data_IF_367330795743
#
_entry.id   IF_367330795743
#
_cell.length_a   1.000
_cell.length_b   1.000
_cell.length_c   1.000
_cell.angle_alpha   90.00
_cell.angle_beta   90.00
_cell.angle_gamma   90.00
#
_symmetry.space_group_name_H-M   'P 1'
#
loop_
_entity.id
_entity.type
_entity.pdbx_description
1 polymer ?
#
# COMPACT_ATOMS: atom_id res chain seq x y z
N UNK A 1 -29.14 -4.04 0.05
CA UNK A 1 -28.45 -3.93 -0.96
C UNK A 1 -28.18 -3.38 -1.82
N UNK A 2 -27.47 -2.26 -2.73
CA UNK A 2 -27.51 -0.98 -3.48
C UNK A 2 -27.78 -0.80 -4.62
N UNK A 3 -28.22 -0.08 -5.04
CA UNK A 3 -28.71 -0.23 -6.88
C UNK A 3 -28.21 -0.15 -7.49
N UNK A 4 -26.73 -0.24 -7.58
CA UNK A 4 -25.95 -0.66 -8.17
C UNK A 4 -25.97 -1.92 -8.47
N UNK A 5 -25.28 -2.45 -7.29
CA UNK A 5 -25.70 -4.47 -6.92
C UNK A 5 -26.74 -4.76 -7.62
N UNK A 6 -28.16 -4.79 -7.27
CA UNK A 6 -29.37 -4.64 -8.35
C UNK A 6 -28.94 -4.55 -9.65
N UNK A 7 -28.67 -3.82 -10.59
CA UNK A 7 -28.56 -3.43 -11.95
C UNK A 7 -27.24 -4.13 -12.17
N UNK A 8 -26.47 -4.62 -11.70
CA UNK A 8 -25.18 -5.60 -12.43
C UNK A 8 -25.96 -7.11 -12.19
N UNK A 9 -26.71 -7.32 -11.13
CA UNK A 9 -27.44 -8.70 -11.50
C UNK A 9 -28.33 -8.75 -12.03
N UNK A 10 -29.37 -7.87 -12.52
CA UNK A 10 -30.02 -7.87 -13.46
C UNK A 10 -29.79 -8.10 -14.59
N UNK A 11 -28.90 -7.27 -14.73
CA UNK A 11 -27.92 -7.51 -16.06
C UNK A 11 -27.37 -8.84 -16.35
N UNK A 12 -26.59 -8.77 -15.61
CA UNK A 12 -25.95 -10.42 -15.78
C UNK A 12 -27.13 -11.25 -15.86
N UNK A 13 -28.22 -11.72 -15.23
CA UNK A 13 -29.31 -12.27 -15.53
C UNK A 13 -30.03 -12.27 -17.00
N UNK A 14 -30.02 -11.17 -17.36
CA UNK A 14 -30.64 -11.10 -18.98
C UNK A 14 -29.46 -10.98 -20.07
N UNK A 15 -28.19 -11.17 -19.44
CA UNK A 15 -26.93 -11.26 -20.78
C UNK A 15 -27.03 -12.76 -21.14
N UNK A 16 -27.31 -13.25 -21.93
CA UNK A 16 -26.92 -14.57 -22.97
C UNK A 16 -25.16 -15.57 -22.36
N UNK A 17 -24.07 -14.36 -22.63
CA UNK A 17 -23.04 -14.89 -22.07
C UNK A 17 -22.86 -15.23 -20.72
N UNK A 18 -23.59 -14.46 -19.71
CA UNK A 18 -23.57 -14.37 -18.03
C UNK A 18 -24.63 -15.32 -17.29
N UNK A 19 -25.78 -15.17 -17.69
CA UNK A 19 -26.60 -15.60 -17.19
C UNK A 19 -26.41 -17.32 -16.54
N UNK A 20 -26.28 -18.25 -16.83
CA UNK A 20 -26.17 -19.31 -16.35
C UNK A 20 -25.29 -19.18 -15.57
N UNK A 21 -23.90 -18.59 -15.44
CA UNK A 21 -22.92 -18.13 -14.49
C UNK A 21 -23.59 -17.45 -13.57
N UNK A 22 -24.91 -16.29 -13.40
CA UNK A 22 -25.11 -16.19 -12.62
C UNK A 22 -26.09 -16.81 -12.04
N UNK A 23 -26.70 -17.44 -12.41
CA UNK A 23 -27.89 -18.28 -11.90
C UNK A 23 -27.19 -20.08 -10.93
N UNK A 24 -26.03 -20.20 -11.07
CA UNK A 24 -25.48 -20.89 -10.27
C UNK A 24 -24.56 -20.60 -9.67
N UNK A 25 -24.13 -19.01 -8.97
CA UNK A 25 -23.35 -18.79 -8.09
C UNK A 25 -24.67 -18.06 -6.91
N UNK A 26 -25.63 -17.08 -7.63
CA UNK A 26 -26.10 -16.57 -6.90
C UNK A 26 -27.15 -17.55 -6.42
N UNK A 27 -27.51 -17.90 -5.02
CA UNK A 27 -28.93 -18.75 -5.01
C UNK A 27 -29.75 -17.81 -4.28
N UNK A 28 -30.77 -17.53 -4.88
CA UNK A 28 -31.66 -16.62 -4.61
C UNK A 28 -32.23 -16.70 -3.36
N UNK A 29 -32.53 -18.42 -3.01
CA UNK A 29 -33.36 -18.90 -1.86
C UNK A 29 -32.25 -18.58 -0.57
N UNK A 30 -31.10 -17.85 -0.45
CA UNK A 30 -30.23 -17.96 0.78
C UNK A 30 -30.19 -16.59 1.39
N UNK A 31 -29.47 -16.23 2.42
CA UNK A 31 -29.75 -14.84 2.88
C UNK A 31 -28.98 -14.14 2.57
N UNK A 32 -29.20 -13.01 2.05
CA UNK A 32 -28.39 -11.71 1.54
C UNK A 32 -26.89 -11.87 2.30
N UNK A 33 -25.60 -11.55 2.04
CA UNK A 33 -24.52 -11.57 2.66
C UNK A 33 -23.49 -10.29 2.10
N UNK A 34 -22.85 -10.65 1.58
CA UNK A 34 -21.49 -9.31 0.90
C UNK A 34 -22.64 -9.04 -0.29
N UNK A 35 -21.97 -7.63 0.08
CA UNK A 35 -23.06 -7.00 -0.75
C UNK A 35 -24.16 -6.65 -0.68
N UNK A 36 -24.72 -7.31 -0.14
CA UNK A 36 -26.25 -7.62 0.40
C UNK A 36 -26.61 -8.79 -1.14
N UNK A 37 -25.72 -9.14 -1.88
CA UNK A 37 -26.00 -10.64 -2.82
C UNK A 37 -26.56 -11.75 -1.54
N UNK A 38 -27.86 -12.73 -2.07
CA UNK A 38 -27.92 -13.84 -1.82
C UNK A 38 -26.66 -14.79 -2.09
N UNK A 39 -26.74 -15.82 -0.97
CA UNK A 39 -25.94 -16.54 -1.35
C UNK A 39 -24.32 -16.61 -1.14
N UNK A 40 -23.89 -15.09 -0.88
CA UNK A 40 -22.75 -14.88 -0.84
C UNK A 40 -21.77 -15.25 0.63
N UNK A 41 -20.61 -14.96 0.79
CA UNK A 41 -19.86 -14.93 2.29
C UNK A 41 -20.49 -14.18 2.99
N UNK A 42 -20.62 -14.37 4.24
CA UNK A 42 -21.31 -13.47 5.05
C UNK A 42 -19.38 -13.61 6.54
N UNK A 43 -18.87 -12.96 6.23
CA UNK A 43 -17.39 -12.89 7.09
C UNK A 43 -17.32 -12.53 8.61
N UNK A 44 -17.49 -13.44 9.04
CA UNK A 44 -16.82 -13.22 10.29
C UNK A 44 -16.76 -11.77 10.77
N UNK A 45 -17.57 -11.17 11.97
CA UNK A 45 -16.87 -9.63 12.13
C UNK A 45 -15.59 -9.27 13.39
N UNK A 46 -15.60 -10.52 14.28
CA UNK A 46 -14.95 -10.67 15.09
C UNK A 46 -13.90 -11.13 14.55
N UNK A 47 -13.37 -11.99 13.49
CA UNK A 47 -12.60 -12.39 12.82
C UNK A 47 -12.31 -11.29 11.64
N UNK A 48 -12.23 -10.26 11.35
CA UNK A 48 -12.51 -9.39 10.90
C UNK A 48 -11.54 -8.50 11.79
N UNK A 49 -11.90 -8.13 12.48
CA UNK A 49 -11.60 -7.04 13.69
C UNK A 49 -10.42 -7.67 14.17
N UNK A 50 -9.75 -8.82 14.50
CA UNK A 50 -9.46 -9.44 14.80
C UNK A 50 -7.91 -9.41 14.20
N UNK A 51 -8.35 -9.84 12.41
CA UNK A 51 -7.37 -9.71 11.47
C UNK A 51 -6.89 -8.40 10.78
N UNK A 52 -7.75 -7.44 11.30
CA UNK A 52 -7.87 -5.68 10.82
C UNK A 52 -6.47 -5.65 11.97
N UNK A 53 -6.47 -5.72 13.48
CA UNK A 53 -6.15 -5.53 14.73
C UNK A 53 -4.23 -5.76 13.80
N UNK A 54 -4.19 -7.18 13.52
CA UNK A 54 -3.06 -7.45 13.36
C UNK A 54 -2.39 -6.88 11.76
N UNK A 55 -3.23 -6.58 10.68
CA UNK A 55 -2.78 -5.87 9.92
C UNK A 55 -2.40 -4.24 9.98
N UNK A 56 -2.92 -3.71 11.41
CA UNK A 56 -2.64 -2.02 11.37
C UNK A 56 -1.25 -2.56 12.17
N UNK A 57 -1.17 -3.11 13.33
CA UNK A 57 0.27 -3.46 13.96
C UNK A 57 1.18 -4.02 13.45
N UNK A 58 1.10 -4.52 12.45
CA UNK A 58 2.26 -4.93 11.23
C UNK A 58 2.79 -4.03 10.72
N UNK A 59 1.65 -3.32 9.73
CA UNK A 59 2.14 -2.18 8.44
C UNK A 59 2.31 -1.09 9.49
N UNK A 60 1.98 -0.88 11.06
CA UNK A 60 2.82 0.10 11.81
C UNK A 60 4.19 -0.30 12.27
N UNK A 61 4.57 -1.35 12.27
CA UNK A 61 5.56 -2.05 12.81
C UNK A 61 6.92 -1.88 11.52
N UNK A 62 6.65 -2.18 10.70
CA UNK A 62 7.60 -3.40 9.53
C UNK A 62 7.49 -2.15 8.22
N UNK A 63 6.21 -1.04 8.42
CA UNK A 63 6.46 0.06 7.65
C UNK A 63 4.92 -0.67 6.39
N UNK A 64 4.67 0.07 5.07
CA UNK A 64 3.87 -0.09 4.11
C UNK A 64 3.90 -1.59 3.80
N UNK A 65 4.53 -2.63 4.00
CA UNK A 65 4.61 -3.30 3.40
C UNK A 65 3.60 -4.60 4.13
N UNK A 66 2.73 -4.10 5.40
CA UNK A 66 1.77 -4.33 5.74
C UNK A 66 0.37 -4.33 5.19
N UNK A 67 0.03 -3.57 3.82
CA UNK A 67 -0.47 -3.14 3.46
C UNK A 67 -0.96 -4.31 2.22
N UNK A 68 -0.27 -5.01 2.32
CA UNK A 68 -0.27 -6.75 1.35
C UNK A 68 -1.66 -7.46 2.29
N UNK A 69 -1.18 -7.34 3.42
CA UNK A 69 -1.80 -8.40 4.38
C UNK A 69 -3.76 -8.05 4.78
N UNK A 70 -4.11 -6.98 4.12
CA UNK A 70 -5.28 -6.28 4.42
C UNK A 70 -5.53 -7.14 2.91
N UNK A 71 -4.98 -7.07 1.73
CA UNK A 71 -5.59 -7.89 0.58
C UNK A 71 -6.05 -9.11 1.09
N UNK A 72 -4.68 -9.85 1.57
CA UNK A 72 -4.48 -11.04 1.82
C UNK A 72 -5.96 -11.73 2.49
N UNK A 73 -6.32 -10.81 3.27
CA UNK A 73 -7.46 -11.29 4.19
C UNK A 73 -8.94 -11.25 3.51
N UNK A 74 -9.19 -10.78 2.71
CA UNK A 74 -10.31 -10.41 1.70
C UNK A 74 -10.28 -11.52 1.15
N UNK A 75 -8.99 -12.13 0.26
CA UNK A 75 -9.15 -12.64 -0.73
C UNK A 75 -9.11 -14.28 0.00
N UNK A 76 -8.26 -14.58 0.80
CA UNK A 76 -8.19 -15.92 1.27
C UNK A 76 -9.24 -15.97 2.98
N UNK A 77 -8.88 -15.39 3.92
CA UNK A 77 -9.77 -15.57 5.17
C UNK A 77 -10.80 -15.27 5.01
N UNK A 78 -11.43 -14.37 4.33
CA UNK A 78 -12.93 -14.28 4.42
C UNK A 78 -13.90 -14.78 3.12
N UNK A 79 -13.09 -15.68 2.34
CA UNK A 79 -13.59 -15.93 0.74
C UNK A 79 -13.98 -15.02 0.18
N UNK A 80 -13.89 -13.83 0.20
CA UNK A 80 -14.37 -13.23 -1.16
C UNK A 80 -13.28 -13.39 -2.43
N UNK A 81 -12.33 -13.64 -2.27
CA UNK A 81 -11.41 -13.82 -3.70
C UNK A 81 -12.26 -15.34 -4.53
N UNK A 82 -11.75 -16.04 -3.72
CA UNK A 82 -12.90 -17.13 -3.95
C UNK A 82 -14.63 -17.02 -4.96
N UNK A 83 -15.33 -16.09 -4.08
CA UNK A 83 -16.41 -15.48 -4.52
C UNK A 83 -16.51 -14.56 -5.42
N UNK A 84 -15.41 -13.60 -5.83
CA UNK A 84 -15.47 -13.15 -6.97
C UNK A 84 -15.35 -13.78 -7.92
N UNK A 85 -13.88 -14.94 -8.10
CA UNK A 85 -13.60 -15.53 -8.80
C UNK A 85 -14.76 -16.83 -9.58
N UNK A 86 -15.74 -16.94 -8.25
CA UNK A 86 -16.69 -18.16 -8.97
C UNK A 86 -17.68 -17.61 -10.38
N UNK A 87 -17.81 -16.05 -10.50
CA UNK A 87 -18.08 -15.90 -11.36
C UNK A 87 -18.04 -15.85 -13.25
N UNK A 88 -16.42 -16.25 -12.54
CA UNK A 88 -15.63 -16.34 -14.17
C UNK A 88 -14.76 -14.67 -14.62
N UNK A 89 -14.17 -14.95 -15.95
CA UNK A 89 -13.34 -13.71 -16.16
C UNK A 89 -14.54 -12.65 -16.82
N UNK A 90 -14.55 -11.59 -16.88
CA UNK A 90 -14.90 -10.53 -17.32
C UNK A 90 -16.62 -10.33 -17.02
N UNK A 91 -17.20 -11.41 -16.00
CA UNK A 91 -18.21 -10.91 -15.54
C UNK A 91 -18.41 -9.69 -14.61
N UNK A 92 -19.47 -8.98 -14.29
CA UNK A 92 -20.13 -7.54 -14.50
C UNK A 92 -19.63 -7.90 -12.81
N UNK A 93 -20.27 -8.86 -12.23
CA UNK A 93 -20.30 -9.31 -10.77
C UNK A 93 -18.87 -9.55 -10.47
N UNK A 94 -17.61 -10.19 -11.02
CA UNK A 94 -16.50 -10.15 -10.35
C UNK A 94 -16.23 -8.87 -10.60
N UNK A 95 -15.79 -8.30 -11.49
CA UNK A 95 -15.21 -6.88 -11.37
C UNK A 95 -15.82 -6.69 -10.30
N UNK A 96 -17.20 -5.75 -10.00
CA UNK A 96 -17.77 -5.54 -8.92
C UNK A 96 -17.30 -5.74 -7.58
N UNK A 97 -17.11 -7.31 -7.18
CA UNK A 97 -17.07 -7.97 -6.04
C UNK A 97 -15.16 -7.21 -6.16
N UNK A 98 -14.29 -7.42 -6.91
CA UNK A 98 -12.73 -7.39 -7.03
C UNK A 98 -12.59 -6.10 -6.77
N UNK A 99 -13.59 -5.15 -7.51
CA UNK A 99 -13.13 -3.68 -6.95
C UNK A 99 -13.66 -3.18 -5.45
N UNK A 100 -15.02 -3.94 -4.68
CA UNK A 100 -15.24 -3.56 -3.83
C UNK A 100 -14.23 -4.32 -2.73
N UNK A 101 -13.46 -5.37 -3.01
CA UNK A 101 -12.79 -5.80 -2.36
C UNK A 101 -11.76 -5.08 -1.91
N UNK A 102 -11.00 -4.63 -3.01
CA UNK A 102 -9.88 -3.00 -3.40
C UNK A 102 -9.86 -2.36 -2.56
N UNK A 103 -11.10 -1.76 -2.97
CA UNK A 103 -11.38 -0.26 -2.21
C UNK A 103 -11.66 -0.22 -0.52
N UNK A 104 -12.33 -1.89 -0.48
CA UNK A 104 -12.20 -1.81 1.34
C UNK A 104 -10.95 -2.06 2.03
N UNK A 105 -9.84 -2.49 0.90
CA UNK A 105 -8.17 -2.68 1.48
C UNK A 105 -7.68 -1.55 1.80
N UNK A 106 -7.88 -0.35 0.37
CA UNK A 106 -7.56 0.80 0.54
C UNK A 106 -7.86 1.55 1.47
N UNK A 107 -9.31 1.46 1.93
CA UNK A 107 -9.85 2.64 3.41
C UNK A 107 -8.87 1.63 4.61
N UNK A 108 -8.91 0.85 4.64
CA UNK A 108 -7.75 0.02 5.88
C UNK A 108 -6.36 0.39 5.89
N UNK A 109 -5.53 0.26 4.60
CA UNK A 109 -3.99 1.03 4.43
C UNK A 109 -4.12 2.33 4.76
N UNK A 110 -5.20 3.13 3.85
CA UNK A 110 -5.14 4.76 4.12
C UNK A 110 -5.71 5.06 5.53
N UNK A 111 -6.22 4.19 6.54
CA UNK A 111 -6.58 4.68 8.38
C UNK A 111 -5.02 4.28 9.03
N UNK A 112 -4.47 3.19 8.61
CA UNK A 112 -3.88 2.63 8.81
C UNK A 112 -1.71 3.78 8.45
N UNK A 113 -1.82 3.99 7.60
CA UNK A 113 -1.04 4.85 6.56
C UNK A 113 -1.18 6.65 7.45
N UNK A 114 -2.63 7.50 7.86
CA UNK A 114 -2.57 8.04 8.61
C UNK A 114 -1.95 7.88 10.03
N UNK A 115 -2.74 7.33 10.76
CA UNK A 115 -2.21 7.03 11.96
C UNK A 115 -0.75 6.70 12.48
N UNK A 116 -0.15 5.97 11.42
CA UNK A 116 1.43 5.63 11.65
C UNK A 116 1.90 6.41 11.44
N UNK A 117 1.71 7.96 10.10
CA UNK A 117 2.29 8.75 9.91
C UNK A 117 2.36 9.70 10.87
N UNK A 118 1.25 10.11 11.53
CA UNK A 118 1.19 10.80 12.73
C UNK A 118 1.47 10.56 13.98
N UNK A 119 1.54 8.99 13.93
CA UNK A 119 2.18 8.62 15.33
C UNK A 119 3.97 8.67 15.08
N UNK A 120 4.51 8.07 14.36
CA UNK A 120 5.76 8.26 13.95
C UNK A 120 6.39 9.54 13.94
N UNK A 121 5.43 10.66 13.34
CA UNK A 121 5.93 12.03 13.27
C UNK A 121 6.20 12.75 14.94
N UNK A 122 4.81 12.24 16.16
CA UNK A 122 5.32 12.69 16.83
C UNK A 122 6.66 12.05 17.91
N UNK A 123 6.85 11.09 17.31
CA UNK A 123 8.11 10.47 18.48
C UNK A 123 9.55 10.92 17.37
N UNK A 124 9.67 11.96 16.44
CA UNK A 124 10.87 11.73 15.85
C UNK A 124 11.19 11.00 15.17
N UNK A 125 10.42 9.84 14.39
CA UNK A 125 10.70 9.00 13.38
C UNK A 125 10.18 8.90 12.04
N UNK A 126 9.89 10.48 12.13
CA UNK A 126 9.60 10.13 10.42
C UNK A 126 10.04 11.33 9.77
N UNK A 127 10.93 10.96 8.22
CA UNK A 127 11.39 11.79 7.47
C UNK A 127 10.50 12.57 6.59
N UNK A 128 9.70 13.43 6.66
CA UNK A 128 8.34 13.90 6.19
C UNK A 128 8.56 14.70 4.81
N UNK A 129 9.54 15.55 4.65
CA UNK A 129 10.62 15.65 2.90
C UNK A 129 10.43 14.35 2.05
N UNK A 130 11.18 13.26 2.64
CA UNK A 130 11.25 11.95 1.99
C UNK A 130 10.24 11.15 1.64
N UNK A 131 9.28 10.86 2.78
CA UNK A 131 7.72 10.51 2.54
C UNK A 131 7.08 11.31 1.26
N UNK A 132 7.02 12.74 1.41
CA UNK A 132 6.98 13.57 0.53
C UNK A 132 7.49 13.44 -1.07
N UNK A 133 8.40 12.92 -1.52
CA UNK A 133 8.75 12.88 -2.65
C UNK A 133 8.53 11.73 -3.41
N UNK A 134 8.55 10.52 -2.27
CA UNK A 134 8.29 8.96 -2.29
C UNK A 134 6.24 9.69 -3.12
N UNK A 135 5.58 10.05 -2.35
CA UNK A 135 4.35 10.52 -2.69
C UNK A 135 4.06 11.42 -4.51
N UNK A 136 4.93 12.13 -4.36
CA UNK A 136 4.76 12.72 -5.53
C UNK A 136 4.89 11.85 -6.70
N UNK A 137 5.61 10.82 -6.65
CA UNK A 137 5.98 9.76 -7.96
C UNK A 137 4.82 9.17 -7.76
N UNK A 138 4.39 8.80 -6.44
CA UNK A 138 3.88 7.77 -6.04
C UNK A 138 1.73 7.73 -6.48
N UNK A 139 1.46 9.00 -6.55
CA UNK A 139 0.37 9.29 -7.13
C UNK A 139 -0.02 9.49 -8.24
N UNK A 140 1.61 10.07 -9.54
CA UNK A 140 1.18 10.03 -10.43
C UNK A 140 1.55 8.78 -11.17
N UNK A 141 2.20 7.85 -10.91
CA UNK A 141 2.57 6.21 -11.01
C UNK A 141 1.35 5.21 -10.74
N UNK A 142 0.55 5.56 -9.59
CA UNK A 142 -0.85 5.21 -9.41
C UNK A 142 -1.74 5.17 -10.36
N UNK A 143 -1.83 6.52 -11.25
CA UNK A 143 -3.17 7.13 -12.00
C UNK A 143 -2.73 7.10 -13.86
N UNK A 144 -1.57 7.14 -13.77
CA UNK A 144 -0.90 7.69 -15.37
C UNK A 144 -0.39 6.32 -16.07
N UNK A 145 0.43 5.57 -15.21
CA UNK A 145 0.75 4.18 -15.77
C UNK A 145 -0.21 3.46 -16.46
N UNK A 146 -1.06 3.07 -15.60
CA UNK A 146 -2.44 2.03 -15.90
C UNK A 146 -2.97 3.14 -16.78
N UNK A 147 -3.20 3.97 -16.94
CA UNK A 147 -4.22 4.85 -18.08
C UNK A 147 -3.49 5.06 -19.42
N UNK A 148 -1.78 4.78 -19.09
CA UNK A 148 -1.32 4.48 -20.44
C UNK A 148 -0.70 3.70 -20.93
N UNK A 149 -1.23 2.52 -20.46
CA UNK A 149 -1.19 1.15 -20.48
C UNK A 149 -2.03 0.23 -20.79
N UNK A 150 -3.51 0.69 -20.54
CA UNK A 150 -4.32 0.07 -20.27
C UNK A 150 -4.87 -0.78 -21.36
N UNK A 151 -5.05 -1.56 -21.80
CA UNK A 151 -5.31 -2.52 -22.77
C UNK A 151 -3.94 -3.35 -23.62
N UNK A 152 -3.02 -2.83 -23.40
CA UNK A 152 -1.28 -3.01 -23.97
C UNK A 152 -0.72 -3.61 -22.96
N UNK A 153 -0.94 -4.22 -21.87
CA UNK A 153 -0.56 -5.24 -21.08
C UNK A 153 -1.11 -6.10 -20.26
N UNK A 154 -0.79 -7.39 -20.28
CA UNK A 154 -1.93 -8.93 -19.86
C UNK A 154 -0.75 -8.94 -18.89
N UNK A 155 -1.87 -8.48 -17.42
CA UNK A 155 -1.53 -8.60 -16.14
C UNK A 155 -1.25 -9.38 -15.67
N UNK A 156 -1.80 -11.05 -16.12
CA UNK A 156 -1.25 -12.37 -15.62
C UNK A 156 0.07 -12.78 -15.75
N UNK A 157 0.51 -12.33 -17.14
CA UNK A 157 1.98 -12.50 -17.38
C UNK A 157 3.31 -12.17 -16.52
N UNK A 158 2.19 -10.73 -15.74
CA UNK A 158 3.77 -10.27 -15.22
C UNK A 158 3.44 -10.89 -13.27
N UNK A 159 2.32 -11.05 -13.05
CA UNK A 159 2.35 -11.97 -11.26
C UNK A 159 3.28 -12.90 -10.65
N UNK A 160 3.86 -13.95 -11.79
CA UNK A 160 4.63 -14.45 -11.33
C UNK A 160 6.23 -13.75 -11.25
N UNK A 161 7.11 -13.09 -11.87
CA UNK A 161 7.67 -11.55 -12.16
C UNK A 161 7.77 -11.21 -11.35
N UNK A 162 6.81 -10.80 -10.95
CA UNK A 162 6.60 -10.04 -9.55
C UNK A 162 6.74 -10.78 -8.30
N UNK A 163 6.93 -11.82 -7.95
CA UNK A 163 6.90 -12.78 -6.58
C UNK A 163 8.39 -12.55 -6.59
N UNK A 164 9.16 -13.07 -8.07
CA UNK A 164 10.61 -12.93 -7.86
C UNK A 164 11.34 -11.95 -7.38
N UNK A 165 10.53 -11.08 -8.11
CA UNK A 165 11.11 -9.25 -7.67
C UNK A 165 11.04 -9.12 -6.44
N UNK A 166 9.69 -9.60 -5.74
CA UNK A 166 9.74 -9.67 -3.77
C UNK A 166 10.51 -10.21 -3.48
N UNK A 167 10.74 -11.24 -3.85
CA UNK A 167 11.96 -12.33 -3.50
C UNK A 167 13.46 -11.89 -3.43
N UNK A 168 13.32 -11.57 -4.00
CA UNK A 168 15.09 -10.28 -4.59
C UNK A 168 14.89 -9.80 -3.58
N UNK A 169 14.33 -9.02 -3.17
CA UNK A 169 14.01 -7.51 -2.64
C UNK A 169 14.19 -7.98 -1.04
N UNK A 170 13.66 -9.27 -0.79
CA UNK A 170 13.66 -10.45 0.61
C UNK A 170 14.85 -10.51 0.81
N UNK A 171 16.03 -11.31 -0.20
CA UNK A 171 17.15 -11.45 -0.29
C UNK A 171 17.96 -10.28 -0.13
N UNK A 172 17.85 -9.64 -0.72
CA UNK A 172 18.81 -8.23 -0.17
C UNK A 172 18.97 -8.00 1.14
N UNK A 173 17.46 -7.83 1.95
CA UNK A 173 17.20 -7.21 2.84
C UNK A 173 18.57 -8.26 4.06
N UNK A 174 17.75 -9.69 3.53
CA UNK A 174 18.84 -10.74 4.77
C UNK A 174 20.17 -10.89 4.05
N UNK A 175 20.90 -10.53 3.48
CA UNK A 175 22.07 -10.15 3.14
C UNK A 175 22.32 -9.02 4.16
N UNK A 176 21.92 -7.90 4.41
CA UNK A 176 21.85 -6.61 4.97
C UNK A 176 21.58 -6.84 6.69
N UNK A 177 20.90 -8.25 7.13
CA UNK A 177 21.40 -8.33 8.34
C UNK A 177 22.12 -9.32 8.79
N UNK A 178 23.12 -9.82 7.92
CA UNK A 178 24.24 -10.89 7.95
C UNK A 178 25.73 -9.49 8.17
N UNK A 179 26.67 -10.35 9.28
CA UNK A 179 27.56 -8.91 9.55
C UNK A 179 28.48 -8.52 8.56
N UNK A 180 28.58 -8.99 7.19
CA UNK A 180 29.18 -8.24 6.14
C UNK A 180 27.96 -7.12 5.34
N UNK A 181 26.94 -7.99 5.49
CA UNK A 181 26.07 -6.51 4.81
C UNK A 181 26.27 -5.11 5.96
N UNK A 182 26.21 -5.93 7.34
CA UNK A 182 25.73 -4.82 8.22
C UNK A 182 27.48 -3.64 8.09
N UNK A 183 28.35 -4.05 7.58
CA UNK A 183 29.07 -2.90 7.58
C UNK A 183 29.38 -2.38 6.47
N UNK A 184 28.70 -2.58 5.12
CA UNK A 184 28.13 -1.83 4.54
C UNK A 184 27.32 -0.56 4.70
N UNK A 185 26.30 -0.35 5.64
CA UNK A 185 25.60 0.21 5.84
C UNK A 185 25.74 0.98 7.66
N UNK A 186 27.07 1.68 7.65
CA UNK A 186 27.59 1.29 8.75
C UNK A 186 26.70 2.96 9.04
N UNK A 187 26.17 4.01 8.85
CA UNK A 187 25.27 5.11 8.94
C UNK A 187 24.15 4.90 9.34
N UNK A 188 23.19 3.76 9.04
CA UNK A 188 21.92 3.08 9.14
C UNK A 188 22.38 2.63 10.65
N UNK A 189 22.75 1.77 10.67
CA UNK A 189 23.63 0.94 11.69
C UNK A 189 23.64 1.74 12.86
N UNK A 190 24.67 2.74 12.69
CA UNK A 190 25.07 3.73 14.10
C UNK A 190 23.77 4.52 14.21
N UNK A 191 23.09 4.58 13.44
CA UNK A 191 21.82 5.77 13.81
C UNK A 191 20.72 4.78 14.71
N UNK A 192 20.78 3.40 14.21
CA UNK A 192 19.99 2.08 15.03
C UNK A 192 20.08 1.87 16.62
N UNK A 193 21.65 2.05 16.11
CA UNK A 193 22.04 1.78 17.53
C UNK A 193 22.19 2.96 18.53
N UNK A 194 22.53 4.08 18.22
CA UNK A 194 22.22 5.18 18.98
C UNK A 194 20.79 5.10 19.80
N UNK A 195 19.85 4.96 18.61
CA UNK A 195 18.40 4.76 19.00
C UNK A 195 18.17 3.88 20.06
N UNK A 196 18.21 2.82 19.68
CA UNK A 196 18.45 1.18 20.90
C UNK A 196 18.74 1.52 21.75
N UNK A 197 20.37 2.34 21.84
CA UNK A 197 20.71 2.37 23.25
C UNK A 197 19.79 3.70 23.96
N UNK A 198 19.04 4.23 23.67
CA UNK A 198 18.44 5.57 24.26
C UNK A 198 17.23 4.91 24.58
N UNK A 199 16.76 4.28 23.93
CA UNK A 199 14.97 3.59 23.83
C UNK A 199 15.39 2.76 25.69
N UNK A 200 16.47 2.13 25.91
CA UNK A 200 16.88 1.17 26.66
C UNK A 200 17.20 1.77 27.89
N UNK A 201 17.74 3.40 28.06
CA UNK A 201 17.94 3.95 28.84
C UNK A 201 16.98 4.98 29.50
N UNK A 202 15.63 5.10 28.78
CA UNK A 202 14.64 5.20 29.75
C UNK A 202 14.93 6.94 29.38
N UNK A 203 15.57 7.62 28.54
CA UNK A 203 15.81 9.63 28.25
C UNK A 203 14.45 9.24 27.51
N UNK A 204 13.86 10.49 27.71
CA UNK A 204 13.68 11.42 26.26
C UNK A 204 15.06 12.31 26.19
N UNK A 205 14.99 11.84 24.73
CA UNK A 205 16.12 12.88 23.83
C UNK A 205 15.05 13.37 23.19
N UNK A 206 15.06 14.81 22.76
CA UNK A 206 14.70 15.64 21.80
C UNK A 206 15.90 15.20 20.20
N UNK A 207 16.47 14.10 20.25
CA UNK A 207 17.02 13.91 18.78
C UNK A 207 16.66 12.90 18.32
N UNK A 208 15.12 13.26 17.59
CA UNK A 208 14.28 12.68 16.49
C UNK A 208 14.92 13.15 15.11
N UNK A 209 14.12 12.63 14.16
CA UNK A 209 14.72 13.45 13.05
C UNK A 209 14.63 14.88 12.81
N UNK A 210 15.68 15.36 12.46
CA UNK A 210 16.13 16.56 12.42
C UNK A 210 16.28 16.98 11.02
N UNK A 211 14.99 17.80 10.23
CA UNK A 211 15.48 18.55 8.85
C UNK A 211 16.31 19.65 8.71
N UNK A 212 17.51 19.40 8.28
CA UNK A 212 18.78 20.03 8.20
C UNK A 212 18.20 21.15 7.19
N UNK A 213 17.94 20.77 5.58
CA UNK A 213 18.03 21.49 4.71
C UNK A 213 16.97 20.92 3.14
N UNK A 214 16.07 21.64 3.22
CA UNK A 214 15.43 20.95 2.33
C UNK A 214 14.30 22.12 1.37
N UNK A 215 13.49 22.16 0.51
CA UNK A 215 12.72 22.84 -0.55
C UNK A 215 11.42 22.62 -0.34
N UNK A 216 11.22 22.82 1.36
CA UNK A 216 9.63 23.13 1.69
C UNK A 216 8.53 23.34 0.31
N UNK A 217 8.60 24.43 0.29
CA UNK A 217 7.28 25.20 -0.24
C UNK A 217 7.00 24.60 -2.09
N UNK A 218 8.36 24.18 -2.75
CA UNK A 218 8.46 23.62 -3.87
C UNK A 218 8.08 21.88 -3.77
N UNK A 219 8.50 21.35 -2.77
CA UNK A 219 8.11 20.36 -2.03
C UNK A 219 6.33 20.28 -2.16
N UNK A 220 5.85 21.11 -1.64
CA UNK A 220 4.37 21.06 -1.37
C UNK A 220 3.39 21.63 -2.48
N UNK A 221 4.19 22.08 -3.74
CA UNK A 221 3.82 22.66 -4.87
C UNK A 221 3.70 21.75 -5.99
N UNK A 222 4.72 20.58 -5.42
CA UNK A 222 4.83 19.11 -6.59
C UNK A 222 3.83 18.91 -6.48
N UNK A 223 3.88 18.31 -4.74
CA UNK A 223 2.62 16.91 -4.31
C UNK A 223 1.39 17.79 -4.58
N UNK A 224 0.87 18.68 -4.52
CA UNK A 224 -0.52 19.16 -4.91
C UNK A 224 -0.97 19.65 -6.40
N UNK A 225 0.35 19.86 -7.31
CA UNK A 225 0.24 19.51 -8.52
C UNK A 225 0.16 18.05 -8.89
N UNK A 226 0.70 17.02 -8.45
CA UNK A 226 0.09 15.98 -8.90
C UNK A 226 -0.77 15.15 -8.72
N UNK A 227 -1.41 15.52 -7.05
CA UNK A 227 -2.68 15.44 -6.29
C UNK A 227 -3.81 15.98 -7.24
N UNK A 228 -3.41 16.70 -7.80
CA UNK A 228 -4.62 17.51 -8.64
C UNK A 228 -4.82 16.98 -9.40
N UNK A 229 -3.66 16.68 -10.66
CA UNK A 229 -3.77 15.77 -11.93
C UNK A 229 -4.62 14.58 -11.91
N UNK A 230 -4.59 13.48 -10.54
CA UNK A 230 -5.55 12.93 -10.49
C UNK A 230 -6.76 12.89 -10.26
N UNK A 231 -6.72 13.97 -9.17
CA UNK A 231 -8.37 14.36 -9.42
C UNK A 231 -8.84 14.82 -10.15
N UNK A 232 -8.05 15.42 -11.28
CA UNK A 232 -8.91 16.03 -12.83
C UNK A 232 -9.21 15.23 -13.34
N UNK A 233 -8.06 14.08 -13.32
CA UNK A 233 -8.51 12.93 -13.93
C UNK A 233 -9.67 11.91 -13.94
N UNK A 234 -10.08 12.03 -12.42
CA UNK A 234 -11.14 11.34 -11.85
C UNK A 234 -12.02 12.35 -12.07
N UNK A 235 -12.51 13.75 -12.12
CA UNK A 235 -13.78 14.66 -11.97
C UNK A 235 -14.07 15.20 -13.39
N UNK A 236 -13.28 15.25 -14.24
CA UNK A 236 -12.93 15.66 -15.58
C UNK A 236 -12.49 15.26 -16.69
N UNK A 237 -12.82 13.85 -16.95
CA UNK A 237 -12.71 13.01 -17.91
C UNK A 237 -12.24 13.60 -19.73
N UNK A 238 -13.79 14.80 -19.61
CA UNK A 238 -13.42 15.17 -20.99
C UNK A 238 -11.93 16.13 -21.10
N UNK A 239 -11.68 16.26 -20.21
CA UNK A 239 -10.41 17.26 -20.19
C UNK A 239 -8.91 16.53 -19.80
N UNK A 240 -9.01 15.42 -20.33
CA UNK A 240 -7.48 15.00 -20.17
C UNK A 240 -6.24 15.43 -20.29
N UNK A 241 -6.51 15.94 -20.60
CA UNK A 241 -4.93 16.81 -21.19
C UNK A 241 -4.29 17.61 -19.85
N UNK A 242 -5.47 18.46 -19.59
CA UNK A 242 -4.82 18.87 -17.93
C UNK A 242 -4.41 18.07 -17.14
N UNK A 243 -4.74 17.26 -16.30
CA UNK A 243 -3.94 15.93 -15.93
C UNK A 243 -3.04 15.66 -16.59
N UNK A 244 -2.47 15.16 -17.68
CA UNK A 244 -1.59 15.24 -18.09
C UNK A 244 -0.62 16.08 -17.41
N UNK A 245 -0.77 17.50 -17.91
CA UNK A 245 -0.20 18.43 -17.79
C UNK A 245 0.24 18.85 -16.18
N UNK A 246 -0.72 18.50 -15.02
CA UNK A 246 -0.33 19.11 -13.70
C UNK A 246 0.59 17.66 -13.48
N UNK A 247 0.71 16.20 -14.00
CA UNK A 247 1.33 15.17 -13.60
C UNK A 247 2.79 15.65 -13.74
N UNK A 248 3.05 15.94 -15.08
CA UNK A 248 4.22 16.34 -15.53
C UNK A 248 4.92 17.78 -15.22
N UNK A 249 4.44 18.68 -14.87
CA UNK A 249 5.03 19.91 -14.48
C UNK A 249 4.91 19.67 -12.84
N UNK A 250 4.41 19.00 -12.20
CA UNK A 250 4.93 18.19 -10.51
C UNK A 250 6.22 17.21 -10.59
N UNK A 251 5.86 16.47 -11.92
CA UNK A 251 7.33 15.23 -11.73
C UNK A 251 8.45 16.59 -12.30
N UNK A 252 8.31 17.68 -13.39
CA UNK A 252 9.16 18.55 -13.55
C UNK A 252 9.56 19.07 -12.11
N UNK A 253 9.02 19.89 -11.56
CA UNK A 253 9.05 20.61 -10.63
C UNK A 253 9.85 19.67 -9.48
N UNK A 254 9.58 18.76 -9.39
CA UNK A 254 10.59 17.56 -8.62
C UNK A 254 12.08 17.80 -8.85
N UNK A 255 12.64 17.84 -10.02
CA UNK A 255 13.97 17.83 -10.46
C UNK A 255 14.72 19.10 -9.61
N UNK A 256 13.61 20.70 -10.02
CA UNK A 256 14.49 21.27 -8.85
C UNK A 256 14.19 21.76 -7.41
N UNK A 257 14.21 20.19 -6.46
CA UNK A 257 13.94 20.28 -5.31
C UNK A 257 15.42 20.58 -4.52
N UNK A 258 16.72 19.63 -5.57
CA UNK A 258 17.83 19.83 -5.11
C UNK A 258 18.12 18.69 -3.95
N UNK A 259 19.18 19.01 -3.36
CA UNK A 259 19.81 17.94 -2.11
C UNK A 259 18.72 18.25 -0.72
N UNK A 260 18.41 17.37 -0.25
CA UNK A 260 17.79 17.59 0.83
C UNK A 260 18.48 16.53 2.20
N UNK A 261 18.34 17.07 3.48
CA UNK A 261 19.45 16.66 4.29
C UNK A 261 18.96 16.74 5.50
N UNK A 262 19.07 15.84 6.63
CA UNK A 262 18.45 15.67 7.55
C UNK A 262 19.13 14.65 8.82
N UNK A 263 19.42 15.02 10.03
CA UNK A 263 19.91 13.89 11.06
C UNK A 263 18.61 12.99 11.71
N UNK A 264 19.35 11.90 12.35
CA UNK A 264 18.50 11.16 13.20
C UNK A 264 19.17 10.61 14.31
N UNK A 265 19.49 10.74 15.31
CA UNK A 265 20.34 10.50 16.78
C UNK A 265 21.91 10.66 16.05
N UNK A 266 22.12 11.59 16.14
CA UNK A 266 23.33 12.29 15.57
C UNK A 266 23.82 12.18 14.10
N UNK A 267 23.03 11.34 13.83
CA UNK A 267 23.86 10.47 12.33
C UNK A 267 23.32 11.32 11.36
N UNK A 268 23.56 12.03 10.59
CA UNK A 268 23.41 12.72 9.43
C UNK A 268 23.43 11.87 7.82
N UNK A 269 22.24 12.42 7.14
CA UNK A 269 21.70 11.32 5.90
C UNK A 269 21.32 12.76 5.01
N UNK A 270 21.93 12.46 3.52
CA UNK A 270 21.55 13.10 2.38
C UNK A 270 20.89 12.38 1.16
N UNK A 271 19.99 12.78 0.49
CA UNK A 271 19.87 12.22 -0.88
C UNK A 271 19.16 13.30 -1.27
N UNK A 272 19.42 12.98 -2.87
CA UNK A 272 19.14 13.57 -4.09
C UNK A 272 17.24 13.91 -4.18
N UNK A 273 16.56 14.89 -3.85
CA UNK A 273 14.71 14.40 -3.36
C UNK A 273 14.32 14.03 -4.76
N UNK A 274 14.75 14.48 -6.47
CA UNK A 274 14.25 13.57 -7.42
C UNK A 274 14.61 11.82 -7.37
N UNK A 275 15.59 11.43 -6.87
CA UNK A 275 15.29 9.70 -6.22
C UNK A 275 14.08 9.52 -5.92
N UNK A 276 13.93 9.49 -4.71
CA UNK A 276 12.80 9.02 -3.82
C UNK A 276 11.43 9.64 -4.81
N UNK A 277 11.84 10.71 -5.82
CA UNK A 277 10.23 11.19 -6.50
C UNK A 277 10.69 9.84 -7.68
N UNK A 278 11.32 9.66 -8.44
CA UNK A 278 11.73 8.21 -9.37
C UNK A 278 11.30 6.96 -8.95
N UNK A 279 11.76 7.13 -7.76
CA UNK A 279 11.40 5.61 -6.80
C UNK A 279 9.75 5.21 -6.73
N UNK A 280 9.22 6.41 -5.97
CA UNK A 280 7.54 6.00 -6.00
C UNK A 280 6.88 5.94 -7.03
N UNK A 281 7.61 7.07 -8.40
CA UNK A 281 6.68 6.60 -9.40
C UNK A 281 6.96 5.22 -9.94
N UNK A 282 7.77 4.82 -9.89
CA UNK A 282 8.24 2.79 -10.33
C UNK A 282 7.65 2.11 -9.20
N UNK A 283 7.52 1.74 -8.32
CA UNK A 283 6.93 1.31 -7.26
C UNK A 283 5.54 0.98 -7.72
N UNK A 284 4.86 2.76 -7.35
CA UNK A 284 3.57 2.55 -7.58
C UNK A 284 3.15 2.34 -8.67
N UNK A 285 3.75 2.18 -10.16
CA UNK A 285 3.48 1.62 -11.28
C UNK A 285 3.01 0.18 -11.48
N UNK A 286 4.52 -0.42 -10.91
CA UNK A 286 4.67 -1.73 -10.54
C UNK A 286 3.30 -2.39 -9.72
N UNK A 287 2.96 -1.78 -8.40
CA UNK A 287 1.93 -2.07 -7.72
C UNK A 287 0.13 -1.86 -8.09
N UNK A 288 0.58 -0.71 -8.90
CA UNK A 288 -0.94 -0.33 -9.66
C UNK A 288 -1.39 -1.38 -10.78
N UNK A 289 -0.25 -2.07 -11.39
CA UNK A 289 -0.40 -3.28 -12.42
C UNK A 289 -1.03 -4.41 -11.58
N UNK A 290 -0.21 -4.83 -10.47
CA UNK A 290 -1.05 -6.11 -9.85
C UNK A 290 -1.91 -5.56 -8.26
N UNK A 291 -2.19 -5.16 -8.67
CA UNK A 291 -3.48 -4.44 -7.84
C UNK A 291 -3.07 -4.76 -5.96
N UNK A 292 -2.01 -4.35 -5.67
CA UNK A 292 -1.58 -4.95 -4.20
C UNK A 292 -1.19 -3.67 -3.72
N UNK A 293 -1.75 -2.93 -2.80
CA UNK A 293 -1.69 -1.52 -2.86
C UNK A 293 -0.03 -0.24 -2.77
N UNK A 294 0.48 0.13 -3.76
CA UNK A 294 1.38 0.58 -3.59
C UNK A 294 2.85 0.69 -2.66
N UNK A 295 2.87 0.15 -1.28
CA UNK A 295 3.46 0.54 -0.36
C UNK A 295 4.68 -0.44 0.26
N UNK A 296 4.32 -1.63 -0.36
CA UNK A 296 5.23 -2.89 0.08
C UNK A 296 6.77 -2.53 -0.07
N UNK A 297 6.95 -1.84 -1.43
CA UNK A 297 8.55 -1.96 -2.00
C UNK A 297 9.14 -0.45 -1.12
N UNK A 298 8.04 0.38 -0.89
CA UNK A 298 8.90 1.29 0.03
C UNK A 298 10.12 0.91 1.12
N UNK A 299 9.90 0.14 2.24
CA UNK A 299 10.77 -0.40 3.05
C UNK A 299 11.73 -0.66 2.47
N UNK A 300 11.67 -1.61 0.94
CA UNK A 300 12.67 -2.26 1.08
C UNK A 300 13.77 -0.60 -0.30
N UNK A 301 13.15 -0.05 -0.77
CA UNK A 301 14.17 1.11 -1.45
C UNK A 301 14.17 2.06 0.20
N UNK A 302 13.99 2.12 0.88
CA UNK A 302 14.69 3.27 2.06
C UNK A 302 15.59 2.49 2.66
N UNK A 303 15.41 1.36 3.29
CA UNK A 303 16.41 0.65 3.56
C UNK A 303 17.74 0.14 2.68
N UNK A 304 17.31 -0.16 1.41
CA UNK A 304 18.43 -0.77 0.97
C UNK A 304 19.37 0.34 -0.49
N UNK A 305 18.01 1.62 -0.64
CA UNK A 305 18.75 2.28 -1.84
C UNK A 305 19.33 3.59 -0.73
N UNK A 306 17.80 4.01 -0.36
CA UNK A 306 18.23 5.68 0.58
C UNK A 306 19.02 4.71 1.88
N UNK A 307 19.49 4.09 2.19
CA UNK A 307 20.23 3.93 3.35
C UNK A 307 19.45 4.22 4.73
N UNK A 308 18.73 3.81 4.89
CA UNK A 308 17.75 4.28 6.44
C UNK A 308 17.91 3.33 7.39
N UNK A 309 17.85 3.26 8.70
CA UNK A 309 17.33 2.25 9.82
C UNK A 309 16.34 1.96 9.61
N UNK A 310 15.53 0.95 9.88
CA UNK A 310 14.46 0.15 10.22
C UNK A 310 13.21 1.08 10.96
N UNK A 311 13.78 1.55 12.12
CA UNK A 311 13.12 2.95 12.54
C UNK A 311 12.49 3.99 12.38
N UNK A 312 12.77 4.38 11.14
CA UNK A 312 12.24 5.74 10.44
C UNK A 312 11.59 5.60 8.83
N UNK A 313 12.04 4.06 8.98
CA UNK A 313 11.34 3.28 7.30
C UNK A 313 10.02 3.35 7.34
N UNK A 314 9.24 2.67 8.36
CA UNK A 314 8.48 2.38 8.93
C UNK A 314 7.48 3.70 8.34
N UNK A 315 7.57 4.63 9.35
CA UNK A 315 6.89 6.12 9.22
C UNK A 315 7.00 6.69 8.18
N UNK A 316 8.24 6.99 7.67
CA UNK A 316 8.29 8.17 6.22
C UNK A 316 7.64 6.76 4.93
N UNK A 317 7.84 5.40 4.64
CA UNK A 317 6.55 4.65 3.94
C UNK A 317 5.76 4.68 4.22
N UNK A 318 4.71 4.82 5.51
CA UNK A 318 3.46 5.39 5.84
C UNK A 318 3.05 6.70 4.85
N UNK A 319 3.53 7.36 5.14
CA UNK A 319 3.32 8.51 4.73
C UNK A 319 3.35 8.64 2.81
N UNK A 320 4.25 8.21 2.70
CA UNK A 320 4.48 8.49 1.10
C UNK A 320 2.51 7.43 0.60
N UNK A 321 2.31 6.19 1.83
CA UNK A 321 1.32 5.34 1.14
C UNK A 321 0.04 6.11 1.38
N UNK A 322 0.00 6.90 2.01
CA UNK A 322 -0.93 7.19 3.04
C UNK A 322 -1.46 8.81 1.33
N UNK A 323 -0.64 8.95 1.37
CA UNK A 323 -1.27 10.32 0.13
C UNK A 323 -1.67 9.42 -1.22
N UNK A 324 -1.21 9.05 -1.56
CA UNK A 324 -1.13 7.68 -2.72
C UNK A 324 -3.19 7.16 -2.79
N UNK A 325 -3.07 6.64 -1.39
CA UNK A 325 -4.27 5.48 -0.67
C UNK A 325 -5.35 6.44 -0.98
N UNK A 326 -5.17 8.01 -0.25
CA UNK A 326 -6.17 9.43 -0.45
C UNK A 326 -6.54 9.58 -2.28
N UNK A 327 -5.74 9.62 -2.91
CA UNK A 327 -5.95 9.99 -4.48
C UNK A 327 -6.82 8.82 -5.20
N UNK A 328 -6.28 7.54 -4.63
CA UNK A 328 -6.96 6.25 -5.01
C UNK A 328 -7.88 5.96 -4.60
N UNK A 329 -8.25 6.12 -3.48
CA UNK A 329 -9.86 5.51 -3.28
C UNK A 329 -11.09 7.11 -3.31
N UNK A 330 -10.58 7.96 -3.69
CA UNK A 330 -11.13 8.90 -4.49
C UNK A 330 -11.84 8.70 -5.59
N UNK A 331 -10.83 8.45 -6.34
CA UNK A 331 -10.67 7.77 -7.83
C UNK A 331 -12.21 6.22 -8.10
N UNK A 332 -12.00 5.61 -7.28
CA UNK A 332 -12.54 4.61 -7.23
C UNK A 332 -13.66 5.10 -6.75
N UNK A 333 -14.40 5.98 -5.64
CA UNK A 333 -15.34 5.34 -4.72
C UNK A 333 -16.16 7.10 -5.58
N UNK A 334 -15.57 7.73 -5.85
CA UNK A 334 -16.37 9.13 -6.43
C UNK A 334 -16.41 9.20 -8.09
N UNK A 335 -15.41 8.63 -9.17
CA UNK A 335 -15.42 8.54 -10.58
C UNK A 335 -15.94 7.22 -10.86
N UNK A 336 -15.51 5.92 -10.44
CA UNK A 336 -16.24 4.81 -10.42
C UNK A 336 -17.10 4.11 -10.11
N UNK A 337 -17.78 5.08 -8.71
CA UNK A 337 -18.69 4.70 -7.91
C UNK A 337 -18.59 3.08 -7.31
N UNK A 338 -17.21 3.11 -7.05
CA UNK A 338 -17.41 1.46 -6.56
C UNK A 338 -18.04 1.14 -4.95
N UNK A 339 -18.71 0.16 -4.95
CA UNK A 339 -20.05 0.19 -3.63
C UNK A 339 -18.80 -0.47 -2.71
N UNK A 340 -19.03 -0.27 -1.65
CA UNK A 340 -18.06 -0.96 -0.70
C UNK A 340 -19.22 -1.37 0.39
N UNK A 341 -18.98 -2.71 1.14
CA UNK A 341 -19.72 -3.50 2.77
C UNK A 341 -19.27 -2.59 3.58
N UNK A 342 -19.95 -1.59 3.80
CA UNK A 342 -19.26 -0.72 5.14
C UNK A 342 -19.46 -1.85 6.35
N UNK A 343 -20.64 -2.53 6.58
CA UNK A 343 -20.64 -3.29 8.19
C UNK A 343 -19.20 -3.92 8.40
N UNK A 344 -18.72 -4.66 7.58
CA UNK A 344 -17.68 -5.67 7.62
C UNK A 344 -16.48 -4.54 7.48
N UNK A 345 -16.35 -3.89 6.65
CA UNK A 345 -15.04 -2.82 6.45
C UNK A 345 -14.83 -1.66 7.98
N UNK A 346 -16.10 -0.99 8.35
CA UNK A 346 -16.01 -0.70 9.68
C UNK A 346 -15.36 -1.11 10.90
N UNK A 347 -15.95 -2.55 10.84
CA UNK A 347 -15.23 -3.63 12.11
C UNK A 347 -13.39 -3.87 11.35
N UNK A 348 -13.52 -4.20 10.76
CA UNK A 348 -11.79 -4.13 10.30
C UNK A 348 -11.40 -2.52 10.64
N UNK A 349 -11.68 -1.22 9.99
CA UNK A 349 -11.45 0.02 10.66
C UNK A 349 -11.01 0.25 12.24
N UNK A 350 -11.92 -0.22 13.20
CA UNK A 350 -11.53 -0.28 14.83
C UNK A 350 -10.01 -1.55 14.78
N UNK A 351 -10.52 -2.22 13.90
CA UNK A 351 -9.41 -3.50 14.32
C UNK A 351 -7.82 -2.70 13.81
N UNK A 352 -8.17 -2.11 12.55
CA UNK A 352 -6.59 -1.20 12.13
C UNK A 352 -6.06 -0.15 12.85
N UNK A 353 -7.38 0.68 13.39
CA UNK A 353 -6.93 2.10 14.38
C UNK A 353 -6.44 1.51 15.76
N UNK A 354 -6.70 0.22 16.63
CA UNK A 354 -5.94 -0.57 17.63
C UNK A 354 -4.53 -0.66 17.03
N UNK A 355 -4.62 -1.40 16.09
CA UNK A 355 -3.09 -1.95 15.69
C UNK A 355 -2.36 -0.49 15.32
N UNK A 356 -2.42 0.13 14.71
CA UNK A 356 -2.12 1.05 14.35
C UNK A 356 -1.71 2.16 15.36
N UNK A 357 -2.21 2.42 16.90
CA UNK A 357 -1.87 2.93 17.48
C UNK A 357 -0.63 1.85 18.47
N UNK A 358 -0.70 0.55 18.13
CA UNK A 358 -0.29 0.46 18.95
C UNK A 358 0.93 -0.52 18.67
N UNK A 359 1.39 -0.29 17.10
CA UNK A 359 2.62 -0.27 15.88
C UNK A 359 3.83 0.04 16.80
N UNK A 360 3.42 1.48 16.62
CA UNK A 360 5.03 2.37 16.53
C UNK A 360 5.22 2.61 18.17
N UNK A 361 4.06 2.18 18.69
CA UNK A 361 4.69 2.11 20.21
C UNK A 361 5.24 0.64 20.50
N UNK A 362 5.14 -0.40 19.99
CA UNK A 362 5.59 -1.57 20.40
C UNK A 362 7.51 -2.11 19.08
N UNK A 363 7.44 -1.15 17.76
CA UNK A 363 8.14 -1.55 17.13
C UNK A 363 9.99 -0.74 17.39
N UNK A 364 9.43 0.52 18.44
CA UNK A 364 10.55 1.56 18.86
C UNK A 364 11.65 0.23 19.87
N UNK A 365 10.73 -1.20 20.49
CA UNK A 365 11.60 -1.80 21.12
C UNK A 365 11.82 -3.10 20.48
N UNK A 366 11.37 -3.21 19.27
CA UNK A 366 12.24 -4.33 18.57
C UNK A 366 13.49 -4.06 17.78
N UNK A 367 14.80 -4.45 18.17
CA UNK A 367 15.71 -4.10 17.07
C UNK A 367 15.42 -4.19 15.80
N UNK A 368 16.55 -3.28 14.76
CA UNK A 368 16.44 -2.86 13.37
C UNK A 368 16.36 -3.63 12.91
N UNK A 369 17.57 -5.00 13.17
CA UNK A 369 17.66 -6.29 12.87
C UNK A 369 16.48 -7.30 12.73
N UNK A 370 15.29 -7.31 14.11
CA UNK A 370 14.67 -8.51 13.75
C UNK A 370 13.36 -7.59 13.18
N UNK A 371 13.06 -6.09 13.24
CA UNK A 371 12.48 -5.67 11.75
C UNK A 371 12.27 -5.99 10.85
N UNK A 372 14.13 -6.08 9.80
CA UNK A 372 14.18 -6.32 9.01
C UNK A 372 14.01 -7.78 8.37
N UNK A 373 14.19 -9.22 9.85
CA UNK A 373 13.77 -10.20 9.53
C UNK A 373 12.19 -10.66 9.42
N UNK A 374 11.35 -10.00 10.37
CA UNK A 374 9.90 -10.14 9.96
C UNK A 374 9.42 -9.40 8.34
N UNK A 375 10.24 -8.64 8.57
CA UNK A 375 10.11 -8.16 6.46
C UNK A 375 10.18 -9.36 5.70
N UNK A 376 11.31 -10.31 6.02
CA UNK A 376 11.87 -10.95 5.06
C UNK A 376 11.01 -11.97 5.21
N UNK A 377 10.28 -12.37 6.29
CA UNK A 377 9.22 -13.52 6.23
C UNK A 377 8.30 -13.65 5.30
N UNK A 378 7.86 -12.26 5.65
CA UNK A 378 6.85 -11.93 5.29
C UNK A 378 7.07 -11.86 3.51
N UNK A 379 7.92 -10.81 3.19
CA UNK A 379 8.03 -11.09 1.62
C UNK A 379 8.71 -12.31 1.15
N UNK A 380 8.93 -13.39 1.74
CA UNK A 380 9.05 -14.46 1.45
C UNK A 380 8.15 -15.22 1.00
N UNK A 381 6.60 -15.32 2.13
CA UNK A 381 5.34 -15.74 1.56
C UNK A 381 4.91 -14.83 0.77
N UNK A 382 4.86 -13.72 0.27
CA UNK A 382 4.53 -13.15 -0.47
C UNK A 382 4.61 -13.48 -1.63
N UNK A 383 6.00 -13.12 -1.87
CA UNK A 383 7.07 -13.73 -2.96
C UNK A 383 6.87 -15.07 -3.78
N UNK A 384 6.57 -16.19 -2.93
CA UNK A 384 6.69 -17.58 -3.11
C UNK A 384 5.28 -17.92 -3.63
N UNK A 385 4.31 -17.19 -3.22
CA UNK A 385 2.91 -17.24 -3.52
C UNK A 385 2.63 -16.56 -4.69
N UNK A 386 2.61 -15.53 -5.19
CA UNK A 386 2.67 -14.72 -6.50
C UNK A 386 3.42 -15.36 -7.74
N UNK A 387 4.99 -16.37 -7.21
CA UNK A 387 5.67 -17.12 -7.90
C UNK A 387 4.79 -18.31 -8.51
N UNK A 388 4.38 -18.83 -7.46
CA UNK A 388 3.46 -20.01 -7.71
C UNK A 388 2.17 -19.75 -8.28
N UNK A 389 1.28 -19.05 -8.01
CA UNK A 389 0.07 -19.02 -8.94
C UNK A 389 0.54 -17.65 -10.16
N UNK A 390 1.53 -17.46 -10.66
CA UNK A 390 2.05 -16.97 -11.75
C UNK A 390 2.49 -17.90 -12.91
N UNK A 391 3.44 -18.83 -12.34
CA UNK A 391 4.44 -19.93 -13.03
C UNK A 391 3.40 -21.26 -12.84
N UNK A 392 2.72 -21.34 -12.06
CA UNK A 392 2.47 -23.28 -11.77
C UNK A 392 0.98 -23.42 -11.52
N UNK A 393 0.29 -21.64 -11.52
CA UNK A 393 -1.04 -21.65 -11.44
C UNK A 393 -1.61 -22.06 -9.72
N UNK A 394 -0.59 -22.53 -9.20
CA UNK A 394 -1.35 -22.73 -7.59
C UNK A 394 -1.44 -21.35 -6.76
N UNK A 395 -2.11 -21.83 -5.79
CA UNK A 395 -2.77 -20.62 -5.09
C UNK A 395 -2.92 -20.78 -3.36
N UNK A 396 -1.83 -20.14 -2.69
CA UNK A 396 -1.53 -20.48 -1.38
C UNK A 396 -2.40 -19.54 -1.11
N UNK A 397 -3.41 -20.10 0.19
CA UNK A 397 -4.19 -19.37 1.10
C UNK A 397 -3.68 -18.12 1.64
N UNK A 398 -4.36 -17.06 0.34
CA UNK A 398 -3.32 -15.67 0.84
C UNK A 398 -3.08 -14.51 -0.69
N UNK A 399 -2.76 -15.60 -1.52
CA UNK A 399 -1.82 -15.08 -2.43
C UNK A 399 -2.28 -15.51 -3.89
#
# INVERSE_FOLDING_TARGET
>A
MSAKVKAAIEKSFKSEQFAAKTREVIKTDQKPAYLGIPGAPSPNLILGFLWAVWVGWIFSTVGAFGGIMAGVGHISIFGLGQYASSFGKDHPLNKLTTDSIRVGNQWLVGLSAIISSFNYYKMGRLVLPLGMCLAIGSVVGAWLIPDLTAGKINLKAYIGYFGIVVLAVGFVLLKETLPTGQAKKKKAKEAAAAFEKQIKQGGKSSEGVNIIEGKWGLMIVAAAAVVASALWNSLVPGFKWVAYVLAFGGLVLSFFLGTTRFSFYGVEFEYKSYLPVIGGLIISAISAFIGVGGGFLYVPYLTSVAGLPMHIVAGTSALAVLISMISSIFAYMVSKGVVVQWSFILAELVGIFVGSIIGPRTSKYISDKWLKRIFIVLAAYVGIGYILRGFAGIRIPGI
#
